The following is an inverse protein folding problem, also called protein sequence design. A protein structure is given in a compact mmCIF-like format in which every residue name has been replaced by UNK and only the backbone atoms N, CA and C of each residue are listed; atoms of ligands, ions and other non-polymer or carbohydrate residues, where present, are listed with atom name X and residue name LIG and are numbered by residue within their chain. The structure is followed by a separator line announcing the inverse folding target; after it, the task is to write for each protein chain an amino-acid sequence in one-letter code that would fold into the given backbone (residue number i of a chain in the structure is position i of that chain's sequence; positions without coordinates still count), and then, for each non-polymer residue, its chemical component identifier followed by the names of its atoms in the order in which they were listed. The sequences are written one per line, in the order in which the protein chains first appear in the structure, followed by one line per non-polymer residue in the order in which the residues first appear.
data_IF_258318591165
#
_entry.id   IF_258318591165
#
_cell.length_a   1.000
_cell.length_b   1.000
_cell.length_c   1.000
_cell.angle_alpha   90.00
_cell.angle_beta   90.00
_cell.angle_gamma   90.00
#
_symmetry.space_group_name_H-M   'P 1'
#
loop_
_entity.id
_entity.type
_entity.pdbx_description
1 polymer ?
#
# COMPACT_ATOMS: atom_id res chain seq x y z
N UNK A 1 20.38 6.62 -14.81
CA UNK A 1 19.30 5.55 -15.22
C UNK A 1 18.41 5.66 -15.55
N UNK A 2 17.84 4.46 -16.29
CA UNK A 2 16.69 4.56 -17.15
C UNK A 2 15.79 4.99 -16.60
N UNK A 3 15.12 5.85 -17.49
CA UNK A 3 13.93 6.53 -17.30
C UNK A 3 12.16 5.76 -17.51
N UNK A 4 11.74 5.69 -16.44
CA UNK A 4 10.37 5.59 -16.52
C UNK A 4 9.28 4.92 -18.33
N UNK A 5 9.77 6.14 -18.70
CA UNK A 5 8.86 6.46 -20.14
C UNK A 5 9.85 5.73 -21.20
N UNK A 6 11.08 5.64 -20.90
CA UNK A 6 12.32 4.54 -21.63
C UNK A 6 11.67 3.34 -21.21
N UNK A 7 11.74 2.66 -20.37
CA UNK A 7 11.02 0.98 -19.95
C UNK A 7 9.87 0.85 -20.53
N UNK A 8 8.47 1.51 -20.20
CA UNK A 8 7.55 1.72 -21.17
C UNK A 8 7.30 1.59 -22.35
N UNK A 9 7.97 2.06 -23.47
CA UNK A 9 8.21 2.24 -24.53
C UNK A 9 9.01 1.15 -24.68
N UNK A 10 10.05 0.68 -24.20
CA UNK A 10 10.59 -0.76 -24.73
C UNK A 10 9.55 -2.30 -24.12
N UNK A 11 9.11 -2.21 -23.48
CA UNK A 11 8.03 -3.40 -23.32
C UNK A 11 7.43 -3.78 -24.13
N UNK A 12 6.35 -2.34 -24.46
CA UNK A 12 5.30 -2.70 -25.77
C UNK A 12 6.62 -3.62 -26.91
N UNK A 13 7.05 -3.10 -27.61
CA UNK A 13 7.22 -4.27 -28.48
C UNK A 13 7.38 -5.72 -28.09
N UNK A 14 8.27 -5.98 -26.96
CA UNK A 14 8.98 -7.08 -26.41
C UNK A 14 7.55 -8.05 -26.45
N UNK A 15 6.58 -7.36 -25.68
CA UNK A 15 4.94 -8.01 -25.69
C UNK A 15 4.41 -8.38 -26.54
N UNK A 16 4.38 -7.32 -27.02
CA UNK A 16 3.65 -7.50 -28.65
C UNK A 16 3.80 -9.07 -29.16
N UNK A 17 5.31 -8.74 -29.48
CA UNK A 17 6.24 -10.03 -30.53
C UNK A 17 5.82 -11.48 -29.71
N UNK A 18 6.28 -11.88 -28.35
CA UNK A 18 6.15 -12.80 -27.58
C UNK A 18 4.99 -13.40 -27.26
N UNK A 19 3.72 -12.16 -27.33
CA UNK A 19 2.29 -12.68 -27.20
C UNK A 19 1.33 -12.75 -28.10
N UNK A 20 1.94 -12.22 -29.45
CA UNK A 20 1.51 -12.17 -30.79
C UNK A 20 -0.32 -11.21 -30.83
N UNK A 21 0.11 -10.29 -29.82
CA UNK A 21 -1.22 -9.05 -29.39
C UNK A 21 -0.28 -8.05 -29.74
N UNK A 22 -1.58 -6.97 -29.64
CA UNK A 22 -1.32 -5.64 -30.56
C UNK A 22 -1.53 -4.67 -29.24
N UNK A 23 -0.59 -4.54 -28.11
CA UNK A 23 -0.60 -3.78 -27.07
C UNK A 23 0.08 -2.19 -27.37
N UNK A 24 -0.59 -1.10 -26.85
CA UNK A 24 -0.49 0.15 -26.68
C UNK A 24 0.32 0.75 -25.76
N UNK A 25 1.04 1.65 -25.51
CA UNK A 25 1.81 2.33 -24.23
C UNK A 25 0.53 2.60 -23.08
N UNK A 26 -0.59 2.90 -23.52
CA UNK A 26 -1.81 2.79 -22.56
C UNK A 26 -1.88 1.82 -21.96
N UNK A 27 -2.18 0.51 -22.76
CA UNK A 27 -2.52 -0.70 -22.09
C UNK A 27 -1.69 -0.95 -20.85
N UNK A 28 -0.16 -1.03 -21.62
CA UNK A 28 0.80 -1.20 -20.18
C UNK A 28 0.66 -0.44 -19.19
N UNK A 29 0.51 0.96 -19.41
CA UNK A 29 0.66 2.13 -18.38
C UNK A 29 -0.18 1.79 -17.30
N UNK A 30 -1.95 1.76 -17.91
CA UNK A 30 -2.99 1.13 -17.14
C UNK A 30 -2.69 -0.27 -16.41
N UNK A 31 -1.90 -1.25 -17.34
CA UNK A 31 -1.82 -2.39 -16.43
C UNK A 31 -1.33 -2.21 -15.15
N UNK A 32 -0.03 -1.63 -14.78
CA UNK A 32 0.53 -1.36 -14.05
C UNK A 32 0.32 -0.66 -12.88
N UNK A 33 -0.70 0.30 -13.03
CA UNK A 33 -1.52 1.06 -12.43
C UNK A 33 -2.39 0.39 -11.50
N UNK A 34 -2.85 -0.31 -12.35
CA UNK A 34 -3.86 -1.32 -11.77
C UNK A 34 -3.34 -2.09 -10.59
N UNK A 35 -2.25 -2.49 -10.98
CA UNK A 35 -1.16 -3.57 -10.31
C UNK A 35 -0.81 -3.25 -9.32
N UNK A 36 -0.68 -1.87 -9.15
CA UNK A 36 0.51 -0.94 -8.45
C UNK A 36 -0.39 -1.10 -6.85
N UNK A 37 -2.14 -0.86 -7.38
CA UNK A 37 -3.00 0.03 -6.36
C UNK A 37 -3.46 -1.70 -6.25
N UNK A 38 -3.42 -2.55 -6.93
CA UNK A 38 -3.60 -3.87 -6.06
C UNK A 38 -2.62 -4.85 -5.00
N UNK A 39 -1.64 -4.33 -5.51
CA UNK A 39 -0.62 -4.76 -4.47
C UNK A 39 -0.49 -3.95 -3.05
N UNK A 40 -1.07 -2.23 -3.31
CA UNK A 40 -1.39 -1.54 -2.21
C UNK A 40 -2.18 -2.11 -1.08
N UNK A 41 -3.49 -2.13 -1.78
CA UNK A 41 -4.46 -2.96 -0.99
C UNK A 41 -4.35 -3.99 -0.42
N UNK A 42 -3.24 -5.15 -0.82
CA UNK A 42 -2.33 -6.59 -0.17
C UNK A 42 -1.77 -6.00 0.54
N UNK A 43 -1.04 -5.53 0.48
CA UNK A 43 0.25 -4.53 1.71
C UNK A 43 -0.79 -3.71 2.78
N UNK A 44 -1.84 -3.25 2.95
CA UNK A 44 -2.65 -2.36 3.58
C UNK A 44 -3.26 -4.00 4.01
N UNK A 45 -4.12 -4.56 3.86
CA UNK A 45 -4.95 -5.90 4.47
C UNK A 45 -3.30 -7.22 5.60
N UNK A 46 -2.19 -7.10 4.68
CA UNK A 46 -1.34 -7.65 5.28
C UNK A 46 -0.85 -7.11 6.87
N UNK A 47 -0.75 -6.23 6.87
CA UNK A 47 -0.31 -4.68 7.71
C UNK A 47 -1.87 -4.62 8.77
N UNK A 48 -2.77 -4.56 8.24
CA UNK A 48 -4.07 -5.23 9.06
C UNK A 48 -4.05 -6.22 9.92
N UNK A 49 -3.66 -7.13 8.91
CA UNK A 49 -3.64 -8.68 10.45
C UNK A 49 -2.82 -8.62 11.33
N UNK A 50 -1.79 -7.90 11.05
CA UNK A 50 -0.75 -8.16 11.75
C UNK A 50 -0.26 -7.00 12.33
N UNK A 51 -1.32 -5.94 12.47
CA UNK A 51 -1.57 -4.87 13.80
C UNK A 51 -2.61 -5.56 14.53
N UNK A 52 -3.58 -6.80 14.09
CA UNK A 52 -4.62 -7.23 14.97
C UNK A 52 -3.37 -8.00 15.41
N UNK A 53 -3.14 -8.66 14.96
CA UNK A 53 -2.28 -9.85 15.65
C UNK A 53 -0.93 -9.82 16.66
N UNK A 54 -0.55 -8.84 16.50
CA UNK A 54 0.67 -8.56 16.99
C UNK A 54 1.17 -6.98 17.43
N UNK A 55 0.57 -6.86 18.76
CA UNK A 55 0.77 -5.33 19.37
C UNK A 55 1.98 -4.19 18.98
N UNK A 56 3.23 -5.12 18.65
CA UNK A 56 4.22 -4.58 18.25
C UNK A 56 4.30 -3.37 16.68
N UNK A 57 3.12 -3.91 15.88
CA UNK A 57 2.17 -3.30 14.95
C UNK A 57 1.97 -2.03 15.15
N UNK A 58 1.22 -1.67 16.52
CA UNK A 58 -0.22 -0.84 16.99
C UNK A 58 0.67 0.59 16.75
N UNK A 59 2.30 0.62 16.95
CA UNK A 59 2.49 1.74 16.84
C UNK A 59 3.77 1.43 16.04
N UNK A 60 4.51 2.97 15.60
CA UNK A 60 5.76 3.17 14.54
C UNK A 60 6.70 2.29 16.03
N UNK A 61 7.21 1.07 15.13
CA UNK A 61 8.38 0.36 15.77
C UNK A 61 9.67 1.50 15.98
N UNK A 62 10.44 1.62 17.03
CA UNK A 62 11.52 2.74 17.29
C UNK A 62 13.03 1.58 16.84
N UNK A 63 12.86 1.24 15.78
CA UNK A 63 14.24 0.40 14.98
C UNK A 63 14.57 1.29 13.21
N UNK A 64 15.91 0.72 13.29
CA UNK A 64 16.27 0.75 12.30
C UNK A 64 15.38 0.46 10.82
N UNK A 65 15.55 0.76 9.78
CA UNK A 65 14.45 0.05 8.77
C UNK A 65 14.75 -1.34 8.34
N UNK A 66 16.39 -1.94 8.79
CA UNK A 66 16.65 -3.49 8.38
C UNK A 66 16.05 -3.94 9.97
N UNK A 67 16.13 -3.55 10.81
CA UNK A 67 15.43 -4.01 11.78
C UNK A 67 13.97 -4.35 11.49
N UNK A 68 12.89 -3.41 11.15
CA UNK A 68 11.55 -3.12 11.05
C UNK A 68 11.57 -4.21 10.12
N UNK A 69 11.84 -4.40 8.86
CA UNK A 69 11.92 -5.56 7.81
C UNK A 69 12.31 -7.07 8.85
N UNK A 70 13.32 -7.50 9.25
CA UNK A 70 13.37 -8.68 9.39
C UNK A 70 12.45 -9.09 10.67
N UNK A 71 12.11 -8.04 11.39
CA UNK A 71 10.70 -8.15 12.50
C UNK A 71 9.46 -8.40 11.74
N UNK A 72 9.08 -7.94 10.50
CA UNK A 72 8.08 -8.03 9.87
C UNK A 72 8.02 -9.37 9.54
N UNK A 73 9.24 -10.03 9.22
CA UNK A 73 9.58 -11.46 8.37
C UNK A 73 9.31 -12.52 9.64
N UNK A 74 9.63 -12.20 10.89
CA UNK A 74 9.71 -13.08 11.92
C UNK A 74 8.06 -13.05 12.39
N UNK A 75 7.18 -12.04 12.30
CA UNK A 75 5.82 -12.42 12.58
C UNK A 75 4.89 -12.87 11.40
N UNK A 76 5.63 -12.77 10.05
CA UNK A 76 4.93 -13.44 9.32
C UNK A 76 5.35 -15.03 9.50
N UNK A 77 6.59 -15.53 9.57
CA UNK A 77 6.92 -16.81 9.86
C UNK A 77 6.34 -17.17 10.97
N UNK A 78 5.98 -16.73 12.06
CA UNK A 78 5.31 -16.94 13.07
C UNK A 78 3.54 -17.22 12.96
N UNK A 79 3.36 -16.47 12.21
CA UNK A 79 1.64 -16.24 11.59
C UNK A 79 1.36 -17.26 10.91
N UNK A 80 2.16 -17.61 9.92
CA UNK A 80 1.96 -18.96 9.44
C UNK A 80 1.89 -20.30 9.38
N UNK A 81 3.38 -20.44 10.74
CA UNK A 81 3.02 -21.41 11.67
C UNK A 81 2.26 -22.04 12.12
N UNK A 82 1.57 -20.62 13.48
CA UNK A 82 0.02 -20.71 13.95
C UNK A 82 -0.84 -20.92 13.44
N UNK A 83 -1.34 -20.62 11.69
CA UNK A 83 -2.23 -20.75 11.28
C UNK A 83 -2.26 -22.26 10.65
N UNK A 84 -1.52 -22.95 11.12
CA UNK A 84 -1.40 -23.72 10.08
C UNK A 84 -1.39 -25.16 11.59
N UNK A 85 -0.73 -24.82 12.17
CA UNK A 85 -0.99 -25.80 13.38
C UNK A 85 -2.11 -25.43 14.33
N UNK A 86 -2.93 -24.10 14.79
CA UNK A 86 -3.98 -23.67 15.22
C UNK A 86 -5.04 -23.69 14.30
N UNK A 87 -6.61 -24.47 14.71
CA UNK A 87 -7.53 -24.29 14.04
C UNK A 87 -8.59 -23.48 14.27
N UNK A 88 -7.82 -22.80 15.50
CA UNK A 88 -8.68 -21.28 15.33
C UNK A 88 -8.34 -20.14 15.29
N UNK A 89 -9.08 -19.38 14.51
CA UNK A 89 -8.54 -18.31 13.84
C UNK A 89 -9.49 -17.27 14.02
N UNK A 90 -10.36 -17.23 15.68
CA UNK A 90 -11.14 -16.18 16.09
C UNK A 90 -10.68 -14.95 16.90
N UNK A 91 -10.74 -14.07 16.49
CA UNK A 91 -9.86 -12.75 16.95
C UNK A 91 -10.62 -12.32 17.86
N UNK A 92 -10.42 -11.77 18.98
CA UNK A 92 -11.64 -10.66 20.15
C UNK A 92 -11.34 -9.64 19.13
N UNK A 93 -12.76 -8.84 18.75
CA UNK A 93 -12.71 -7.89 18.17
C UNK A 93 -11.97 -6.43 19.06
N UNK A 94 -11.39 -5.74 19.06
CA UNK A 94 -10.64 -4.72 20.03
C UNK A 94 -11.72 -3.88 19.37
N UNK A 95 -12.29 -3.84 20.12
CA UNK A 95 -12.93 -1.63 20.44
C UNK A 95 -12.39 -0.82 20.04
N UNK A 96 -12.32 0.02 18.84
CA UNK A 96 -11.37 1.03 18.29
C UNK A 96 -12.10 1.97 19.12
N UNK A 97 -11.56 2.70 20.71
CA UNK A 97 -11.81 3.44 21.58
C UNK A 97 -10.42 4.22 21.49
N UNK A 98 -10.04 5.38 20.28
CA UNK A 98 -9.13 6.17 20.36
C UNK A 98 -9.25 6.57 19.28
N UNK A 99 -9.92 8.09 19.50
CA UNK A 99 -10.51 9.37 19.22
C UNK A 99 -9.34 9.60 18.05
N UNK A 100 -8.91 9.98 16.85
CA UNK A 100 -7.95 10.13 15.84
C UNK A 100 -8.88 11.58 15.51
N UNK A 101 -8.51 12.28 16.24
CA UNK A 101 -8.88 13.58 15.64
C UNK A 101 -8.10 14.29 14.23
N UNK A 102 -9.69 13.94 13.31
CA UNK A 102 -8.92 14.35 11.49
C UNK A 102 -9.13 16.01 11.95
N UNK A 103 -7.88 16.94 11.93
CA UNK A 103 -8.09 17.67 11.82
C UNK A 103 -8.14 18.62 10.25
N UNK A 104 -9.41 18.57 10.20
CA UNK A 104 -10.20 19.05 8.89
C UNK A 104 -9.47 20.54 8.83
N UNK A 105 -8.40 20.69 8.27
CA UNK A 105 -8.28 22.36 7.24
C UNK A 105 -8.65 22.24 6.45
N UNK A 106 -10.41 22.54 6.62
CA UNK A 106 -10.91 23.34 5.18
C UNK A 106 -10.85 24.91 5.05
N UNK A 107 -9.58 25.39 3.93
CA UNK A 107 -9.88 27.13 3.76
C UNK A 107 -9.70 27.32 2.72
N UNK A 108 -11.21 27.04 2.15
CA UNK A 108 -11.50 28.01 1.00
C UNK A 108 -13.01 28.09 0.83
N UNK A 109 -13.69 28.79 0.73
CA UNK A 109 -13.88 30.19 -0.26
C UNK A 109 -14.03 31.53 0.06
N UNK A 110 -13.71 32.74 -0.70
CA UNK A 110 -14.63 33.93 -1.10
C UNK A 110 -14.20 34.96 -0.96
N UNK A 111 -13.55 35.89 -1.92
CA UNK A 111 -13.45 37.13 -2.27
C UNK A 111 -14.25 38.24 -1.99
N UNK A 112 -14.08 39.71 -1.58
CA UNK A 112 -14.68 40.66 -1.82
C UNK A 112 -13.48 42.02 -2.41
N UNK A 113 -14.35 42.45 -3.89
CA UNK A 113 -13.29 43.58 -4.11
C UNK A 113 -12.72 44.91 -3.42
N UNK A 114 -12.17 45.26 -3.18
CA UNK A 114 -12.27 46.99 -3.16
C UNK A 114 -10.81 47.55 -3.66
N UNK A 115 -11.49 48.99 -4.85
CA UNK A 115 -11.10 49.98 -5.62
C UNK A 115 -10.19 50.68 -4.84
N UNK A 116 -8.96 51.31 -5.08
CA UNK A 116 -7.99 52.31 -5.06
C UNK A 116 -6.81 51.58 -5.83
N UNK A 117 -5.85 52.30 -6.69
CA UNK A 117 -5.96 53.90 -6.92
C UNK A 117 -5.19 53.98 -8.53
#
# INVERSE_FOLDING_TARGET
MISKQTIEAKIVPVLNEKLGCQKTPDHVKNRVKTLRGRYQSILEMIFGVFKSRFTIFKSAPPFPIKTQVELVLACAGLHNFLCKECRSDEFPIESEDGEFEDEKNDDEPGNQTQEQQ
#
